data_IF_039544385367
#
_entry.id   IF_039544385367
#
_cell.length_a   1.000
_cell.length_b   1.000
_cell.length_c   1.000
_cell.angle_alpha   90.00
_cell.angle_beta   90.00
_cell.angle_gamma   90.00
#
_symmetry.space_group_name_H-M   'P 1'
#
loop_
_entity.id
_entity.type
_entity.pdbx_description
1 polymer ?
#
# COMPACT_ATOMS: atom_id res chain seq x y z
N UNK A 1 -41.33 34.75 -53.69
CA UNK A 1 -41.03 33.36 -53.63
C UNK A 1 -39.88 33.31 -52.61
N UNK A 2 -39.72 33.57 -51.59
CA UNK A 2 -38.64 33.48 -50.63
C UNK A 2 -37.89 32.37 -50.57
N UNK A 3 -36.99 31.77 -50.53
CA UNK A 3 -36.41 30.65 -49.52
C UNK A 3 -35.70 31.07 -48.33
N UNK A 4 -36.32 30.51 -47.46
CA UNK A 4 -35.92 30.53 -45.77
C UNK A 4 -34.65 29.59 -45.70
N UNK A 5 -33.72 29.95 -45.09
CA UNK A 5 -32.04 29.10 -45.15
C UNK A 5 -32.38 28.96 -43.47
N UNK A 6 -32.64 28.06 -42.91
CA UNK A 6 -33.18 27.57 -41.43
C UNK A 6 -31.53 27.14 -41.15
N UNK A 7 -30.42 28.67 -40.34
CA UNK A 7 -29.59 28.12 -39.80
C UNK A 7 -30.06 27.13 -38.70
N UNK A 8 -29.37 25.96 -39.06
CA UNK A 8 -29.43 25.06 -37.77
C UNK A 8 -27.97 25.37 -36.57
N UNK A 9 -28.62 25.49 -35.17
CA UNK A 9 -27.64 25.81 -34.13
C UNK A 9 -27.05 24.86 -34.05
N UNK A 10 -25.59 24.52 -34.12
CA UNK A 10 -24.73 23.54 -33.56
C UNK A 10 -24.73 24.30 -32.36
N UNK A 11 -25.18 23.27 -31.23
CA UNK A 11 -25.19 23.50 -29.70
C UNK A 11 -23.32 22.80 -29.34
N UNK A 12 -22.74 23.72 -28.97
CA UNK A 12 -21.21 22.96 -28.03
C UNK A 12 -21.28 22.01 -27.16
N UNK A 13 -21.03 20.40 -27.51
CA UNK A 13 -21.06 19.51 -26.40
C UNK A 13 -20.30 19.75 -25.22
N UNK A 14 -20.49 20.73 -24.66
CA UNK A 14 -20.02 20.68 -23.57
C UNK A 14 -19.79 19.03 -22.69
N UNK A 15 -18.12 18.62 -23.19
CA UNK A 15 -17.75 17.59 -22.06
C UNK A 15 -17.23 17.82 -21.46
N UNK A 16 -17.98 17.60 -20.52
CA UNK A 16 -17.43 17.82 -18.72
C UNK A 16 -16.27 17.03 -18.69
N UNK A 17 -14.83 17.79 -19.15
CA UNK A 17 -14.06 16.85 -18.18
C UNK A 17 -13.91 16.43 -16.91
N UNK A 18 -14.87 15.38 -16.43
CA UNK A 18 -14.20 15.05 -15.37
C UNK A 18 -13.08 15.04 -15.02
N UNK A 19 -12.59 16.17 -13.91
CA UNK A 19 -11.18 16.60 -13.70
C UNK A 19 -11.23 15.29 -12.80
N UNK A 20 -9.90 14.25 -13.17
CA UNK A 20 -9.78 13.41 -12.58
C UNK A 20 -8.49 13.76 -11.78
N UNK A 21 -8.16 13.86 -10.63
CA UNK A 21 -7.30 14.27 -9.45
C UNK A 21 -6.42 12.17 -9.48
N UNK A 22 -5.56 12.79 -8.78
CA UNK A 22 -4.85 11.84 -8.26
C UNK A 22 -3.62 12.14 -6.82
N UNK A 23 -3.66 11.10 -5.97
CA UNK A 23 -2.83 10.51 -5.07
C UNK A 23 -2.42 9.31 -4.77
N UNK A 24 -1.86 9.68 -4.04
CA UNK A 24 -0.44 8.50 -3.46
C UNK A 24 -0.60 8.37 -1.50
N UNK A 25 -0.16 7.57 -1.34
CA UNK A 25 0.08 6.79 0.45
C UNK A 25 0.90 6.12 0.00
N UNK A 26 1.32 5.94 1.12
CA UNK A 26 2.18 4.82 1.88
C UNK A 26 2.12 4.63 3.15
N UNK A 27 2.73 3.08 3.58
CA UNK A 27 2.42 2.64 4.64
C UNK A 27 3.76 1.42 5.18
N UNK A 28 4.68 1.80 5.85
CA UNK A 28 6.17 1.24 6.36
C UNK A 28 5.69 0.56 7.59
N UNK A 29 5.98 -0.81 8.01
CA UNK A 29 5.80 -1.77 9.16
C UNK A 29 7.48 -2.40 9.46
N UNK A 30 7.95 -2.06 10.75
CA UNK A 30 8.96 -2.59 11.05
C UNK A 30 9.11 -3.43 12.08
N UNK A 31 10.47 -3.86 12.62
CA UNK A 31 10.90 -4.67 13.65
C UNK A 31 11.91 -4.24 14.19
N UNK A 32 12.22 -3.88 15.23
CA UNK A 32 13.74 -3.19 15.79
C UNK A 32 14.49 -4.33 16.74
N UNK A 33 15.64 -4.47 16.84
CA UNK A 33 16.18 -4.79 18.09
C UNK A 33 16.76 -3.37 19.00
N UNK A 34 17.23 -4.16 20.14
CA UNK A 34 17.52 -3.02 21.21
C UNK A 34 18.09 -2.07 21.03
N UNK A 35 19.02 -2.57 20.00
CA UNK A 35 19.89 -1.07 19.44
C UNK A 35 19.71 -0.51 18.70
N UNK A 36 18.06 -0.83 18.07
CA UNK A 36 17.23 0.39 17.19
C UNK A 36 17.53 0.32 16.16
N UNK A 37 18.12 -0.95 15.50
CA UNK A 37 18.13 -1.47 14.19
C UNK A 37 16.92 -2.06 13.62
N UNK A 38 17.05 -2.05 12.27
CA UNK A 38 15.62 -2.33 11.66
C UNK A 38 15.76 -3.54 11.42
N UNK A 39 15.58 -4.41 11.86
CA UNK A 39 15.65 -5.92 11.48
C UNK A 39 15.10 -6.78 10.54
N UNK A 40 13.75 -6.60 9.95
CA UNK A 40 13.04 -6.56 9.08
C UNK A 40 11.95 -5.69 8.65
N UNK A 41 11.22 -5.46 7.45
CA UNK A 41 10.89 -4.67 7.19
C UNK A 41 9.75 -4.56 5.78
N UNK A 42 8.39 -4.03 5.48
CA UNK A 42 8.11 -4.04 4.86
C UNK A 42 7.24 -3.09 4.30
N UNK A 43 7.20 -2.29 3.44
CA UNK A 43 6.45 -1.40 2.43
C UNK A 43 5.73 -1.46 1.80
N UNK A 44 4.75 -0.48 1.73
CA UNK A 44 3.60 -0.70 0.66
C UNK A 44 3.02 0.78 0.24
N UNK A 45 3.50 1.09 -0.90
CA UNK A 45 2.57 2.48 -2.26
C UNK A 45 1.41 2.10 -2.40
N UNK A 46 1.00 2.73 -2.96
CA UNK A 46 -0.32 3.22 -3.73
C UNK A 46 -0.32 4.46 -4.11
N UNK A 47 -0.68 4.45 -5.45
CA UNK A 47 -1.19 5.51 -6.01
C UNK A 47 -2.52 5.63 -6.61
N UNK A 48 -3.31 6.29 -6.50
CA UNK A 48 -4.40 6.14 -7.75
C UNK A 48 -5.27 7.47 -8.11
N UNK A 49 -6.15 7.64 -9.06
CA UNK A 49 -7.15 8.06 -9.55
C UNK A 49 -8.64 8.34 -9.08
N UNK A 50 -9.34 9.88 -8.96
CA UNK A 50 -10.43 9.88 -8.10
C UNK A 50 -11.01 11.05 -9.24
N UNK A 51 -12.34 10.73 -9.48
CA UNK A 51 -13.38 11.98 -9.86
C UNK A 51 -14.20 11.95 -8.84
N UNK A 52 -14.35 12.15 -7.16
CA UNK A 52 -15.24 12.42 -6.51
C UNK A 52 -15.99 11.57 -5.92
N UNK A 53 -16.33 10.67 -7.20
CA UNK A 53 -17.24 9.88 -7.80
C UNK A 53 -16.88 7.99 -7.60
N UNK A 54 -15.71 7.82 -8.38
CA UNK A 54 -15.17 6.83 -8.23
C UNK A 54 -13.74 6.79 -8.31
N UNK A 55 -12.88 5.56 -7.94
CA UNK A 55 -11.28 5.69 -7.87
C UNK A 55 -11.44 5.31 -9.54
N UNK A 56 -10.86 5.79 -10.24
CA UNK A 56 -10.56 5.75 -12.30
C UNK A 56 -9.70 4.35 -12.37
N UNK A 57 -7.94 4.94 -11.74
CA UNK A 57 -7.08 3.84 -11.46
C UNK A 57 -6.54 3.13 -10.54
N UNK A 58 -5.58 2.25 -10.07
CA UNK A 58 -4.11 2.44 -9.18
C UNK A 58 -3.27 1.76 -9.82
N UNK A 59 -2.36 1.64 -9.22
CA UNK A 59 -0.69 1.78 -8.97
C UNK A 59 -0.29 1.11 -8.18
N UNK A 60 0.19 0.59 -7.57
CA UNK A 60 1.17 -0.36 -6.18
C UNK A 60 2.48 -0.63 -6.31
N UNK A 61 2.92 -0.69 -5.22
CA UNK A 61 4.63 -1.19 -5.20
C UNK A 61 4.52 -1.90 -3.72
N UNK A 62 4.89 -2.85 -3.69
CA UNK A 62 5.65 -3.70 -2.56
C UNK A 62 6.96 -3.51 -2.34
N UNK A 63 7.38 -3.47 -1.12
CA UNK A 63 8.84 -3.60 -0.84
C UNK A 63 9.57 -4.16 0.49
N UNK A 64 10.43 -4.67 0.40
CA UNK A 64 10.89 -5.50 2.16
C UNK A 64 12.71 -5.20 2.01
N UNK A 65 13.33 -5.07 3.31
CA UNK A 65 14.25 -5.15 3.45
C UNK A 65 14.48 -6.10 5.19
N UNK A 66 15.52 -6.25 5.25
CA UNK A 66 16.45 -6.91 6.55
C UNK A 66 17.72 -6.94 6.37
N UNK A 67 17.98 -7.39 7.82
CA UNK A 67 19.19 -7.17 8.52
C UNK A 67 19.90 -8.79 8.31
N UNK A 68 20.52 -8.93 7.60
CA UNK A 68 20.80 -10.09 7.00
C UNK A 68 22.06 -10.62 7.51
N UNK A 69 23.27 -9.04 7.88
CA UNK A 69 24.39 -9.35 8.79
C UNK A 69 24.22 -10.26 9.88
N UNK A 70 22.80 -9.72 10.82
CA UNK A 70 22.51 -10.56 12.20
C UNK A 70 21.84 -11.68 12.02
N UNK A 71 21.77 -11.99 10.64
CA UNK A 71 21.32 -13.87 10.60
C UNK A 71 19.64 -13.56 9.96
N UNK A 72 19.47 -12.30 10.34
CA UNK A 72 18.06 -12.72 9.41
C UNK A 72 17.87 -12.72 7.96
N UNK A 73 16.63 -13.78 7.68
CA UNK A 73 16.29 -13.47 6.50
C UNK A 73 15.00 -13.92 6.02
N UNK A 74 14.58 -13.24 4.90
CA UNK A 74 13.59 -14.13 4.10
C UNK A 74 12.71 -15.09 4.13
N UNK A 75 11.88 -15.59 4.41
CA UNK A 75 11.48 -16.82 3.92
C UNK A 75 10.10 -16.51 2.79
N UNK A 76 9.19 -15.44 3.05
CA UNK A 76 7.89 -15.28 2.42
C UNK A 76 7.79 -13.99 1.90
N UNK A 77 7.84 -13.40 0.73
CA UNK A 77 6.85 -12.26 0.34
C UNK A 77 5.76 -12.08 -0.53
N UNK A 78 5.02 -11.34 -0.39
CA UNK A 78 4.12 -11.36 -1.50
C UNK A 78 3.28 -9.95 -1.09
N UNK A 79 2.79 -9.52 -2.68
CA UNK A 79 1.97 -8.39 -2.82
C UNK A 79 0.39 -8.78 -3.00
N UNK A 80 -0.38 -8.35 -2.77
CA UNK A 80 -1.92 -8.15 -3.52
C UNK A 80 -2.71 -6.75 -4.06
N UNK A 81 -3.45 -6.73 -4.55
CA UNK A 81 -4.03 -5.62 -4.59
C UNK A 81 -5.59 -5.90 -4.93
N UNK A 82 -6.63 -4.89 -5.26
CA UNK A 82 -8.06 -4.77 -5.41
C UNK A 82 -8.10 -3.45 -6.01
N UNK A 83 -9.13 -3.65 -7.20
CA UNK A 83 -8.95 -2.02 -7.86
C UNK A 83 -9.07 -2.22 -9.98
N UNK A 84 -10.40 -2.37 -10.26
CA UNK A 84 -10.02 -2.41 -11.64
C UNK A 84 -10.77 -0.55 -12.01
N UNK A 85 -11.92 -0.14 -12.91
CA UNK A 85 -12.25 1.03 -12.52
C UNK A 85 -13.26 1.19 -12.19
N UNK A 86 -13.58 2.61 -11.34
CA UNK A 86 -14.98 3.11 -10.91
C UNK A 86 -14.82 2.28 -9.74
N UNK A 87 -14.14 1.60 -8.81
CA UNK A 87 -14.60 1.03 -7.62
C UNK A 87 -14.50 2.52 -6.82
N UNK A 88 -15.41 1.85 -5.39
CA UNK A 88 -15.81 2.82 -4.44
C UNK A 88 -14.33 2.80 -3.34
N UNK A 89 -13.37 2.27 -3.61
CA UNK A 89 -12.32 2.27 -3.38
C UNK A 89 -11.32 1.02 -3.87
N UNK A 90 -9.99 1.66 -3.79
CA UNK A 90 -9.10 0.20 -4.45
C UNK A 90 -7.92 0.23 -3.23
N UNK A 91 -7.16 -0.66 -3.04
CA UNK A 91 -5.72 -0.89 -2.06
C UNK A 91 -5.38 -1.68 -2.88
N UNK A 92 -3.80 -1.94 -2.17
CA UNK A 92 -2.57 -2.03 -2.28
C UNK A 92 -2.05 -2.95 -1.06
N UNK A 93 -1.26 -4.30 -0.76
CA UNK A 93 -1.34 -4.93 0.10
C UNK A 93 0.06 -5.74 -0.03
N UNK A 94 1.08 -5.45 0.94
CA UNK A 94 2.23 -6.35 0.94
C UNK A 94 2.33 -7.42 2.28
N UNK A 95 2.85 -8.72 2.36
CA UNK A 95 3.05 -9.66 3.20
C UNK A 95 4.02 -9.83 3.21
N UNK A 96 4.78 -10.39 4.77
CA UNK A 96 6.36 -10.58 4.65
C UNK A 96 6.80 -11.81 5.97
N UNK A 97 7.32 -12.54 5.84
CA UNK A 97 7.94 -13.44 7.08
C UNK A 97 9.36 -13.49 7.30
N UNK A 98 9.68 -12.89 8.35
CA UNK A 98 11.22 -13.29 8.07
C UNK A 98 11.98 -14.33 9.42
N UNK A 99 12.63 -14.91 9.60
CA UNK A 99 13.33 -15.65 10.46
C UNK A 99 15.50 -15.02 10.66
N UNK A 100 15.36 -15.36 12.12
CA UNK A 100 16.59 -15.14 12.52
C UNK A 100 16.90 -16.96 13.42
N UNK A 101 17.63 -17.39 12.82
CA UNK A 101 18.01 -18.79 13.47
C UNK A 101 19.16 -18.78 14.92
N UNK A 102 19.73 -17.36 14.63
CA UNK A 102 21.05 -16.95 15.85
C UNK A 102 20.71 -15.52 16.14
N UNK A 103 19.74 -14.97 16.60
CA UNK A 103 18.93 -13.95 17.25
C UNK A 103 18.91 -14.74 18.86
N UNK A 104 18.67 -15.93 18.83
CA UNK A 104 18.31 -16.55 20.46
C UNK A 104 19.06 -17.67 19.99
N UNK A 105 20.05 -18.09 20.52
CA UNK A 105 21.16 -19.16 20.41
C UNK A 105 20.65 -20.41 19.87
N UNK A 106 19.45 -21.38 20.75
CA UNK A 106 19.01 -22.46 20.69
C UNK A 106 17.50 -22.43 20.02
N UNK A 107 16.59 -21.01 19.47
CA UNK A 107 15.48 -21.43 19.33
C UNK A 107 15.27 -20.10 18.62
N UNK A 108 15.02 -20.37 17.10
CA UNK A 108 14.56 -19.34 15.72
C UNK A 108 13.92 -18.29 17.02
N UNK A 109 14.25 -17.00 16.16
CA UNK A 109 13.10 -16.13 16.12
C UNK A 109 12.37 -15.34 15.02
N UNK A 110 11.57 -15.45 15.19
CA UNK A 110 10.38 -14.81 13.71
C UNK A 110 9.52 -13.86 13.87
N UNK A 111 9.59 -12.92 12.47
CA UNK A 111 8.46 -11.65 12.19
C UNK A 111 7.66 -12.20 11.16
N UNK A 112 6.76 -11.60 11.17
CA UNK A 112 5.51 -12.11 10.03
C UNK A 112 4.74 -10.54 10.09
N UNK A 113 4.47 -10.46 8.86
CA UNK A 113 3.63 -9.12 8.37
C UNK A 113 2.30 -9.24 7.64
N UNK A 114 1.52 -10.17 8.59
CA UNK A 114 0.16 -10.77 7.47
C UNK A 114 -0.56 -9.72 7.04
N UNK A 115 -0.37 -8.78 7.18
CA UNK A 115 -1.26 -7.03 5.93
C UNK A 115 -0.67 -5.78 6.33
N UNK A 116 0.20 -5.43 5.57
CA UNK A 116 0.54 -4.26 5.40
C UNK A 116 -0.54 -3.47 3.89
N UNK A 117 -1.37 -2.66 4.72
CA UNK A 117 -1.93 -2.32 3.53
C UNK A 117 -2.50 -0.91 3.56
N UNK A 118 -2.37 -0.14 2.19
CA UNK A 118 -3.19 1.37 2.09
C UNK A 118 -4.21 0.95 1.10
N UNK A 119 -5.42 2.30 1.51
CA UNK A 119 -6.36 2.11 0.37
C UNK A 119 -6.18 3.91 -0.12
N UNK A 120 -6.65 3.81 -1.38
CA UNK A 120 -7.51 5.00 -1.76
C UNK A 120 -9.01 5.08 -1.99
N UNK A 121 -9.23 6.06 -1.41
CA UNK A 121 -10.87 6.71 -1.77
C UNK A 121 -11.51 7.61 -3.24
N UNK A 122 -12.69 7.34 -3.42
CA UNK A 122 -12.81 8.39 -4.28
C UNK A 122 -12.84 10.02 -3.97
N UNK A 123 -12.61 10.47 -2.93
CA UNK A 123 -12.47 11.61 -2.52
C UNK A 123 -11.31 11.74 -2.10
N UNK A 124 -10.09 11.43 -2.50
CA UNK A 124 -8.85 11.34 -2.43
C UNK A 124 -8.29 10.99 -0.79
N UNK A 125 -9.49 10.60 -0.07
CA UNK A 125 -8.63 10.40 1.27
C UNK A 125 -7.71 8.67 1.15
N UNK A 126 -7.44 8.40 2.90
CA UNK A 126 -6.34 7.43 2.22
C UNK A 126 -6.92 6.78 3.83
N UNK A 127 -6.81 5.34 3.31
CA UNK A 127 -7.00 4.33 4.50
C UNK A 127 -5.94 3.00 4.61
N UNK A 128 -5.99 2.99 5.96
CA UNK A 128 -4.02 2.17 6.47
C UNK A 128 -5.00 1.30 7.77
N UNK A 129 -4.46 0.04 7.61
CA UNK A 129 -4.47 -0.99 8.24
C UNK A 129 -3.13 -1.95 8.13
N UNK A 130 -2.87 -2.36 9.62
CA UNK A 130 -1.72 -3.45 9.56
C UNK A 130 -2.19 -4.37 10.47
N UNK A 131 -1.44 -5.44 10.55
CA UNK A 131 -1.37 -6.51 11.34
C UNK A 131 0.15 -7.40 11.18
N UNK A 132 0.26 -7.24 12.44
CA UNK A 132 1.74 -8.18 12.55
C UNK A 132 2.24 -8.74 13.72
N UNK A 133 2.77 -9.85 13.70
CA UNK A 133 3.02 -10.89 14.98
C UNK A 133 4.36 -10.94 15.08
N UNK A 134 4.87 -11.46 16.21
CA UNK A 134 6.59 -12.15 16.41
C UNK A 134 6.22 -13.25 17.58
N UNK A 135 7.52 -14.20 17.15
CA UNK A 135 7.43 -15.47 18.25
C UNK A 135 8.68 -16.07 17.89
N UNK A 136 8.71 -17.07 19.04
CA UNK A 136 9.91 -17.96 18.81
C UNK A 136 11.29 -17.36 19.83
N UNK A 137 12.49 -17.67 20.01
CA UNK A 137 13.76 -17.16 20.90
C UNK A 137 13.56 -15.33 21.27
N UNK A 138 13.88 -15.14 22.07
CA UNK A 138 14.14 -13.58 22.35
C UNK A 138 12.94 -12.62 21.64
N UNK A 139 11.93 -13.17 20.98
CA UNK A 139 10.83 -11.82 20.17
C UNK A 139 10.74 -11.14 21.27
N UNK A 140 10.54 -11.32 22.32
CA UNK A 140 10.46 -10.48 23.40
C UNK A 140 11.14 -8.75 23.09
N UNK A 141 12.44 -8.80 22.92
CA UNK A 141 13.14 -7.94 22.51
C UNK A 141 13.18 -7.16 21.29
N UNK A 142 12.38 -7.51 20.63
CA UNK A 142 11.82 -6.52 19.31
C UNK A 142 10.82 -6.06 19.29
N UNK A 143 11.14 -4.92 19.12
CA UNK A 143 9.71 -3.10 19.06
C UNK A 143 9.58 -3.49 17.91
N UNK A 144 7.79 -3.31 17.37
CA UNK A 144 6.91 -3.15 16.13
C UNK A 144 6.86 -2.00 16.35
N UNK A 145 6.89 -1.47 15.18
CA UNK A 145 6.97 0.12 14.65
C UNK A 145 6.23 0.12 13.31
N UNK A 146 5.20 1.40 12.71
CA UNK A 146 4.60 1.98 12.06
C UNK A 146 4.93 3.34 11.24
N UNK A 147 4.76 3.20 10.77
CA UNK A 147 4.45 5.17 9.90
C UNK A 147 3.89 4.62 8.59
N UNK A 148 3.51 6.04 8.16
CA UNK A 148 2.89 6.17 6.94
C UNK A 148 2.43 7.79 6.40
N UNK A 149 2.16 7.55 5.30
CA UNK A 149 1.99 8.97 4.60
C UNK A 149 1.03 8.80 3.19
#
# INVERSE_FOLDING_TARGET
MELEVRRTRSSPSLHSSVLSASQSAWQRLWYEEPAQQAVSEVTTNLSWGYTGTCVTWMSGSGHDDWLELTGWRRVAFSTASSGTRCDPYVWYRTSGTYKNPYFCATIDTWTKYYYNTVRGYPDGSKGYSASAKKWGGCSALLSYHRSYG
#
